data_IF_931590841365
#
_entry.id   IF_931590841365
#
_cell.length_a   1.000
_cell.length_b   1.000
_cell.length_c   1.000
_cell.angle_alpha   90.00
_cell.angle_beta   90.00
_cell.angle_gamma   90.00
#
_symmetry.space_group_name_H-M   'P 1'
#
loop_
_entity.id
_entity.type
_entity.pdbx_description
1 polymer ?
#
# COMPACT_ATOMS: atom_id res chain seq x y z
N UNK A 1 -4.59 -25.63 -25.10
CA UNK A 1 -3.87 -24.34 -25.14
C UNK A 1 -2.52 -24.10 -25.31
N UNK A 2 -1.78 -23.57 -25.98
CA UNK A 2 -0.57 -23.20 -26.51
C UNK A 2 0.74 -22.47 -24.94
N UNK A 3 1.15 -23.89 -24.92
CA UNK A 3 2.20 -23.81 -23.82
C UNK A 3 3.66 -22.79 -24.15
N UNK A 4 3.55 -21.77 -23.66
CA UNK A 4 4.89 -20.49 -23.73
C UNK A 4 6.45 -21.19 -22.61
N UNK A 5 6.88 -22.36 -23.66
CA UNK A 5 8.24 -22.44 -22.88
C UNK A 5 9.83 -21.54 -23.60
N UNK A 6 9.58 -20.55 -24.13
CA UNK A 6 10.75 -19.67 -24.32
C UNK A 6 10.56 -18.53 -23.36
N UNK A 7 11.58 -18.25 -23.03
CA UNK A 7 12.39 -17.30 -21.96
C UNK A 7 12.33 -16.02 -22.67
N UNK A 8 12.93 -16.36 -24.03
CA UNK A 8 12.75 -15.52 -25.44
C UNK A 8 11.42 -14.41 -25.65
N UNK A 9 10.74 -14.98 -25.14
CA UNK A 9 8.87 -14.96 -25.39
C UNK A 9 8.98 -13.08 -25.58
N UNK A 10 8.60 -12.54 -25.77
CA UNK A 10 8.17 -10.89 -25.71
C UNK A 10 7.31 -11.00 -24.51
N UNK A 11 6.25 -11.07 -24.33
CA UNK A 11 5.29 -11.37 -23.12
C UNK A 11 6.12 -11.87 -21.92
N UNK A 12 6.81 -12.75 -21.90
CA UNK A 12 7.36 -13.50 -20.63
C UNK A 12 8.55 -12.02 -20.11
N UNK A 13 9.70 -11.95 -21.09
CA UNK A 13 10.26 -10.86 -21.10
C UNK A 13 9.32 -9.40 -20.30
N UNK A 14 8.48 -8.70 -20.90
CA UNK A 14 8.04 -7.53 -20.55
C UNK A 14 7.37 -8.00 -18.75
N UNK A 15 6.82 -9.35 -18.46
CA UNK A 15 6.51 -9.41 -16.96
C UNK A 15 7.54 -9.80 -16.05
N UNK A 16 8.88 -10.74 -16.77
CA UNK A 16 9.77 -10.72 -15.58
C UNK A 16 10.59 -8.56 -15.27
N UNK A 17 10.56 -7.77 -16.50
CA UNK A 17 10.82 -6.77 -16.38
C UNK A 17 9.83 -6.43 -15.04
N UNK A 18 8.70 -6.37 -14.51
CA UNK A 18 8.48 -6.23 -13.84
C UNK A 18 8.46 -6.41 -12.52
N UNK A 19 9.59 -6.80 -12.26
CA UNK A 19 10.49 -7.31 -10.76
C UNK A 19 10.96 -5.33 -10.52
N UNK A 20 11.50 -4.77 -11.68
CA UNK A 20 12.03 -3.31 -11.35
C UNK A 20 11.04 -2.12 -11.67
N UNK A 21 10.71 -1.58 -10.81
CA UNK A 21 10.06 -0.21 -10.51
C UNK A 21 10.04 0.49 -11.84
N UNK A 22 11.02 1.21 -12.42
CA UNK A 22 10.99 1.06 -13.48
C UNK A 22 10.14 1.23 -15.02
N UNK A 23 10.12 -0.41 -14.88
CA UNK A 23 9.25 -1.38 -15.65
C UNK A 23 7.47 -0.92 -15.31
N UNK A 24 7.37 -1.14 -14.04
CA UNK A 24 5.96 -1.24 -13.43
C UNK A 24 5.29 0.23 -14.21
N UNK A 25 6.34 1.17 -13.61
CA UNK A 25 6.10 2.72 -14.02
C UNK A 25 6.07 2.91 -15.53
N UNK A 26 6.57 2.71 -16.23
CA UNK A 26 6.47 3.20 -17.29
C UNK A 26 5.10 2.06 -18.10
N UNK A 27 5.04 0.32 -17.69
CA UNK A 27 4.12 -0.49 -18.13
C UNK A 27 2.74 -0.52 -17.70
N UNK A 28 2.55 0.51 -16.48
CA UNK A 28 1.63 0.45 -15.16
C UNK A 28 0.96 -0.78 -15.10
N UNK A 29 2.14 -1.94 -14.72
CA UNK A 29 1.82 -3.41 -14.57
C UNK A 29 2.34 -3.57 -13.83
N UNK A 30 1.80 -4.81 -12.55
CA UNK A 30 3.01 -5.33 -11.63
C UNK A 30 2.63 -6.64 -11.39
N UNK A 31 3.17 -7.47 -10.23
CA UNK A 31 3.10 -8.96 -10.45
C UNK A 31 2.53 -9.00 -9.14
N UNK A 32 1.48 -10.31 -8.78
CA UNK A 32 0.87 -10.58 -7.45
C UNK A 32 1.05 -12.03 -7.74
N UNK A 33 1.64 -12.68 -6.37
CA UNK A 33 2.04 -14.62 -6.76
C UNK A 33 0.88 -15.02 -5.72
N UNK A 34 -0.04 -14.38 -4.93
CA UNK A 34 -0.40 -15.16 -3.94
C UNK A 34 -2.17 -15.28 -4.55
N UNK A 35 -2.43 -17.05 -4.48
CA UNK A 35 -3.96 -16.78 -5.05
C UNK A 35 -5.20 -15.92 -4.30
N UNK A 36 -5.08 -15.78 -3.08
CA UNK A 36 -6.11 -14.93 -2.90
C UNK A 36 -5.77 -13.08 -2.91
N UNK A 37 -4.61 -13.05 -3.37
CA UNK A 37 -4.24 -11.56 -3.79
C UNK A 37 -4.65 -11.55 -5.62
N UNK A 38 -4.88 -12.13 -5.82
CA UNK A 38 -5.03 -12.74 -7.63
C UNK A 38 -6.43 -12.84 -7.60
N UNK A 39 -7.31 -13.56 -6.46
CA UNK A 39 -8.85 -12.81 -6.43
C UNK A 39 -9.53 -11.78 -6.14
N UNK A 40 -8.65 -11.37 -5.08
CA UNK A 40 -8.93 -9.18 -5.32
C UNK A 40 -8.58 -8.62 -6.14
N UNK A 41 -7.63 -9.29 -7.19
CA UNK A 41 -7.43 -8.60 -8.15
C UNK A 41 -8.59 -8.19 -9.31
N UNK A 42 -8.92 -9.87 -9.35
CA UNK A 42 -10.36 -10.06 -9.82
C UNK A 42 -11.32 -9.69 -9.54
N UNK A 43 -11.53 -9.50 -8.26
CA UNK A 43 -12.97 -8.94 -7.45
C UNK A 43 -12.73 -6.64 -7.65
N UNK A 44 -11.95 -6.83 -7.87
CA UNK A 44 -11.82 -5.61 -8.39
C UNK A 44 -11.29 -4.87 -9.69
N UNK A 45 -11.36 -5.51 -10.61
CA UNK A 45 -11.03 -5.47 -12.25
C UNK A 45 -10.09 -4.82 -12.33
N UNK A 46 -8.69 -5.67 -11.65
CA UNK A 46 -7.65 -4.90 -11.76
C UNK A 46 -6.62 -5.49 -12.61
N UNK A 47 -6.99 -7.43 -12.62
CA UNK A 47 -6.12 -8.43 -13.20
C UNK A 47 -6.17 -8.16 -14.66
N UNK A 48 -5.31 -8.05 -15.33
CA UNK A 48 -4.68 -8.20 -16.58
C UNK A 48 -4.63 -9.42 -16.94
N UNK A 49 -3.60 -10.27 -16.53
CA UNK A 49 -3.36 -11.54 -17.27
C UNK A 49 -3.04 -12.75 -16.18
N UNK A 50 -3.91 -13.81 -16.12
CA UNK A 50 -3.83 -14.68 -15.55
C UNK A 50 -2.52 -15.34 -16.23
N UNK A 51 -2.01 -16.30 -15.37
CA UNK A 51 -0.29 -17.22 -15.70
C UNK A 51 -0.57 -18.34 -14.55
N UNK A 52 -0.58 -19.55 -15.52
CA UNK A 52 -1.16 -20.89 -14.75
C UNK A 52 0.23 -21.51 -15.34
N UNK A 53 0.68 -22.49 -14.48
CA UNK A 53 1.87 -23.45 -15.02
C UNK A 53 0.95 -24.46 -15.51
N UNK A 54 2.14 -25.03 -16.39
CA UNK A 54 1.52 -26.45 -17.32
C UNK A 54 1.40 -27.41 -15.97
N UNK A 55 0.71 -27.86 -16.21
CA UNK A 55 -0.54 -28.85 -15.48
C UNK A 55 -0.83 -28.79 -14.10
N UNK A 56 -1.02 -27.27 -13.89
CA UNK A 56 -1.68 -26.44 -12.42
C UNK A 56 -2.86 -26.48 -12.58
N UNK A 57 -3.86 -26.61 -11.83
CA UNK A 57 -5.26 -25.94 -11.50
C UNK A 57 -5.67 -24.86 -11.71
N UNK A 58 -6.28 -24.24 -13.15
CA UNK A 58 -6.65 -23.50 -13.12
C UNK A 58 -8.15 -22.70 -11.60
N UNK A 59 -7.46 -22.26 -10.77
CA UNK A 59 -8.66 -21.95 -9.57
C UNK A 59 -9.50 -21.05 -9.81
N UNK A 60 -9.51 -19.83 -10.95
CA UNK A 60 -10.25 -18.86 -11.42
C UNK A 60 -11.17 -19.07 -12.15
N UNK A 61 -11.33 -20.34 -13.50
CA UNK A 61 -12.38 -20.02 -14.26
C UNK A 61 -12.01 -19.32 -14.97
N UNK A 62 -10.44 -18.22 -15.01
CA UNK A 62 -10.92 -17.00 -16.23
C UNK A 62 -9.71 -17.69 -17.22
N UNK A 63 -9.62 -16.97 -18.76
CA UNK A 63 -8.82 -17.17 -19.61
C UNK A 63 -7.42 -16.92 -18.96
N UNK A 64 -6.30 -17.69 -18.99
CA UNK A 64 -4.99 -17.90 -18.63
C UNK A 64 -4.00 -18.12 -20.18
N UNK A 65 -2.81 -18.14 -19.04
CA UNK A 65 -1.26 -17.59 -20.72
C UNK A 65 -0.90 -19.05 -19.35
N UNK A 66 -0.85 -19.98 -20.16
CA UNK A 66 -0.35 -21.38 -19.88
C UNK A 66 1.55 -21.31 -20.27
N UNK A 67 2.19 -21.71 -19.04
CA UNK A 67 3.45 -21.01 -19.17
C UNK A 67 4.32 -23.05 -18.62
N UNK A 68 5.43 -22.90 -19.21
CA UNK A 68 6.19 -24.28 -18.21
C UNK A 68 7.15 -23.78 -17.16
N UNK A 69 7.50 -24.84 -16.26
CA UNK A 69 7.85 -24.70 -14.25
C UNK A 69 9.24 -23.60 -14.64
N UNK A 70 9.72 -23.87 -16.21
CA UNK A 70 11.17 -22.69 -15.98
C UNK A 70 10.77 -21.39 -16.41
N UNK A 71 9.53 -21.46 -16.90
CA UNK A 71 9.39 -19.73 -17.47
C UNK A 71 8.79 -19.42 -16.23
N UNK A 72 7.83 -20.03 -15.24
CA UNK A 72 6.64 -20.05 -13.98
C UNK A 72 8.18 -19.25 -12.77
N UNK A 73 9.10 -20.36 -13.17
CA UNK A 73 10.23 -19.75 -11.88
C UNK A 73 11.21 -18.68 -12.26
N UNK A 74 11.07 -18.26 -13.26
CA UNK A 74 11.92 -16.76 -13.93
C UNK A 74 11.20 -15.97 -13.49
N UNK A 75 9.06 -16.17 -13.66
CA UNK A 75 8.38 -14.83 -12.93
C UNK A 75 8.16 -14.57 -11.44
N UNK A 76 8.48 -15.85 -11.06
CA UNK A 76 7.97 -16.06 -9.81
C UNK A 76 9.23 -14.95 -8.66
N UNK A 77 8.91 -14.46 -7.53
CA UNK A 77 10.08 -13.24 -7.00
C UNK A 77 11.08 -13.99 -5.69
N UNK A 78 9.69 -15.66 -5.17
CA UNK A 78 10.20 -16.32 -4.26
C UNK A 78 10.71 -18.09 -4.93
N UNK A 79 11.65 -18.29 -3.85
CA UNK A 79 12.40 -19.62 -4.51
C UNK A 79 10.98 -20.55 -4.70
N UNK A 80 10.05 -20.81 -4.52
CA UNK A 80 9.08 -21.40 -4.15
C UNK A 80 8.58 -21.55 -5.95
N UNK A 81 8.35 -22.63 -6.44
CA UNK A 81 7.59 -22.62 -7.54
C UNK A 81 6.00 -22.66 -7.56
N UNK A 82 5.63 -21.16 -7.96
CA UNK A 82 3.93 -20.48 -8.10
C UNK A 82 3.37 -21.24 -8.88
N UNK A 83 1.90 -21.70 -8.54
CA UNK A 83 0.99 -22.38 -9.70
C UNK A 83 0.57 -21.49 -10.79
N UNK A 84 0.59 -20.67 -10.16
CA UNK A 84 -0.10 -18.77 -10.45
C UNK A 84 0.82 -17.40 -10.35
N UNK A 85 0.09 -16.84 -11.28
CA UNK A 85 1.21 -15.14 -11.24
C UNK A 85 -0.37 -14.48 -11.54
N UNK A 86 -0.85 -13.51 -11.33
CA UNK A 86 -1.62 -12.38 -11.92
C UNK A 86 -0.71 -11.23 -12.57
N UNK A 87 -0.79 -10.41 -13.09
CA UNK A 87 -0.12 -9.59 -13.91
C UNK A 87 -1.73 -8.62 -13.81
N UNK A 88 -1.33 -7.26 -13.14
CA UNK A 88 -2.09 -6.36 -12.47
C UNK A 88 -1.99 -4.94 -13.13
N UNK A 89 -2.91 -4.31 -13.32
CA UNK A 89 -3.36 -3.15 -13.81
C UNK A 89 -2.93 -1.69 -12.78
N UNK A 90 -1.93 -1.01 -13.01
CA UNK A 90 -1.86 0.00 -11.63
C UNK A 90 -3.01 0.60 -12.01
N UNK A 91 -3.55 1.42 -10.92
CA UNK A 91 -5.13 2.00 -10.79
C UNK A 91 -4.64 3.39 -10.67
N UNK A 92 -5.06 4.20 -11.23
CA UNK A 92 -5.44 5.61 -10.64
C UNK A 92 -6.05 5.80 -9.56
N UNK A 93 -5.52 6.11 -8.09
CA UNK A 93 -5.90 6.23 -7.41
C UNK A 93 -6.96 8.05 -7.64
N UNK A 94 -7.79 8.16 -7.14
CA UNK A 94 -9.06 8.93 -6.73
C UNK A 94 -9.66 8.92 -5.83
N UNK A 95 -8.93 10.43 -5.35
CA UNK A 95 -10.05 10.59 -4.08
C UNK A 95 -10.83 11.41 -4.33
N UNK A 96 -12.57 11.38 -4.55
CA UNK A 96 -13.50 12.05 -4.30
C UNK A 96 -13.88 13.47 -3.31
N UNK A 97 -14.06 12.92 -2.44
CA UNK A 97 -14.15 13.92 -0.80
C UNK A 97 -14.03 13.44 0.38
N UNK A 98 -12.47 13.09 0.15
CA UNK A 98 -12.01 12.53 1.46
C UNK A 98 -13.12 13.01 2.68
N UNK A 99 -12.85 12.30 3.99
CA UNK A 99 -13.16 12.26 5.01
C UNK A 99 -12.17 12.45 6.54
N UNK A 100 -11.71 10.73 6.12
CA UNK A 100 -10.36 10.44 6.60
C UNK A 100 -8.96 9.63 5.91
N UNK A 101 -8.08 10.03 6.55
CA UNK A 101 -6.71 10.13 5.20
C UNK A 101 -5.95 9.35 6.75
N UNK A 102 -4.93 8.26 5.74
CA UNK A 102 -3.84 8.32 6.26
C UNK A 102 -2.72 8.99 5.17
N UNK A 103 -1.85 9.37 5.80
CA UNK A 103 -0.51 10.31 5.33
C UNK A 103 0.62 9.76 6.00
N UNK A 104 1.53 9.09 5.27
CA UNK A 104 2.57 8.91 5.75
C UNK A 104 3.85 9.78 5.16
N UNK A 105 4.89 9.58 5.64
CA UNK A 105 6.30 10.71 5.65
C UNK A 105 7.12 9.77 5.72
N UNK A 106 8.09 9.44 4.62
CA UNK A 106 9.63 8.87 4.37
C UNK A 106 9.38 7.26 5.28
N UNK A 107 8.24 6.63 5.04
CA UNK A 107 8.35 5.55 5.81
C UNK A 107 9.02 4.24 4.81
N UNK A 108 9.68 3.90 4.88
CA UNK A 108 10.73 2.98 3.98
C UNK A 108 10.60 1.31 4.06
N UNK A 109 10.01 1.16 5.19
CA UNK A 109 10.11 -0.38 5.00
C UNK A 109 8.70 -0.91 4.22
N UNK A 110 8.82 -1.61 3.58
CA UNK A 110 7.55 -2.26 2.80
C UNK A 110 6.51 -2.92 3.35
N UNK A 111 6.94 -3.86 4.74
CA UNK A 111 6.02 -4.20 5.12
C UNK A 111 5.08 -3.23 5.71
N UNK A 112 5.50 -2.03 6.81
CA UNK A 112 5.46 -1.52 7.45
C UNK A 112 3.87 -0.18 6.30
N UNK A 113 4.22 -0.07 5.42
CA UNK A 113 3.55 0.90 4.25
C UNK A 113 2.56 -0.19 3.94
N UNK A 114 2.83 -1.47 3.58
CA UNK A 114 2.03 -2.44 3.01
C UNK A 114 0.80 -2.92 4.71
N UNK A 115 1.27 -3.24 5.51
CA UNK A 115 0.36 -3.21 6.70
C UNK A 115 -0.33 -2.04 6.81
N UNK A 116 -0.21 -1.22 6.97
CA UNK A 116 -0.87 0.38 7.16
C UNK A 116 -1.79 0.69 6.29
N UNK A 117 -1.62 0.22 5.11
CA UNK A 117 -2.50 0.02 3.78
C UNK A 117 -3.82 -0.85 4.01
N UNK A 118 -3.46 -1.89 5.15
CA UNK A 118 -4.34 -3.28 5.00
C UNK A 118 -5.11 -2.42 6.02
N UNK A 119 -4.82 -1.91 7.19
CA UNK A 119 -5.19 -1.05 8.56
C UNK A 119 -6.14 -0.26 7.57
N UNK A 120 -5.93 0.86 7.23
CA UNK A 120 -6.71 2.31 7.06
C UNK A 120 -7.79 1.50 6.22
N UNK A 121 -7.65 0.43 5.08
CA UNK A 121 -8.62 -0.16 4.65
C UNK A 121 -9.75 -0.86 5.94
N UNK A 122 -9.28 -1.64 6.69
CA UNK A 122 -9.96 -2.39 7.86
C UNK A 122 -10.80 -0.86 8.93
N UNK A 123 -10.18 -0.12 8.88
CA UNK A 123 -10.83 1.01 9.83
C UNK A 123 -11.51 2.27 8.49
N UNK A 124 -11.76 1.52 7.70
CA UNK A 124 -12.37 2.75 6.90
C UNK A 124 -12.12 3.96 6.48
N UNK A 125 -10.76 4.30 6.39
CA UNK A 125 -10.28 5.50 6.00
C UNK A 125 -10.29 5.20 4.09
N UNK A 126 -10.46 6.48 3.72
CA UNK A 126 -11.01 6.81 2.14
C UNK A 126 -9.37 6.78 1.34
N UNK A 127 -8.54 6.79 1.78
CA UNK A 127 -7.60 6.59 1.34
C UNK A 127 -6.34 6.77 1.40
N UNK A 128 -5.04 6.20 1.59
CA UNK A 128 -3.49 6.59 1.95
C UNK A 128 -2.45 7.64 1.12
N UNK A 129 -1.99 8.62 1.57
CA UNK A 129 -1.18 9.63 0.60
C UNK A 129 0.19 9.45 1.48
N UNK A 130 1.37 8.78 0.52
CA UNK A 130 2.36 8.45 0.71
C UNK A 130 3.81 9.60 -0.02
N UNK A 131 4.53 10.09 0.91
CA UNK A 131 5.30 11.12 0.51
C UNK A 131 6.13 9.88 -0.72
N UNK A 132 7.14 11.14 -1.41
CA UNK A 132 8.07 10.70 -2.55
C UNK A 132 9.04 9.53 -1.75
N UNK A 133 9.29 9.59 -0.94
CA UNK A 133 10.38 9.17 -0.29
C UNK A 133 9.63 7.41 0.62
N UNK A 134 8.72 7.22 0.25
CA UNK A 134 8.01 6.19 0.89
C UNK A 134 8.33 4.46 0.22
N UNK A 135 8.41 3.81 0.73
CA UNK A 135 8.84 2.50 -0.24
C UNK A 135 8.13 1.88 -1.37
N UNK A 136 7.87 1.42 -2.14
CA UNK A 136 7.74 1.39 -3.52
C UNK A 136 5.93 0.52 -2.94
N UNK A 137 5.46 1.08 -3.64
CA UNK A 137 3.56 0.71 -3.38
C UNK A 137 3.55 -0.64 -3.80
N UNK A 138 4.29 -1.02 -5.74
CA UNK A 138 4.05 -1.99 -6.17
C UNK A 138 5.28 -3.37 -5.77
N UNK A 139 6.02 -3.36 -4.69
CA UNK A 139 7.44 -3.99 -4.62
C UNK A 139 6.29 -4.90 -3.63
N UNK A 140 7.07 -6.44 -4.08
CA UNK A 140 6.93 -7.91 -3.59
C UNK A 140 6.14 -7.85 -2.08
N UNK A 141 7.23 -7.36 -1.30
CA UNK A 141 6.60 -7.49 -0.23
C UNK A 141 5.84 -6.31 0.48
N UNK A 142 5.72 -5.29 -0.06
CA UNK A 142 4.55 -4.05 0.17
C UNK A 142 3.16 -5.22 -0.35
N UNK A 143 3.00 -5.40 -1.50
CA UNK A 143 1.92 -5.80 -1.79
C UNK A 143 1.21 -7.47 -1.33
N UNK A 144 2.13 -7.95 -0.83
CA UNK A 144 2.17 -9.16 -0.07
C UNK A 144 1.41 -8.86 0.94
N UNK A 145 1.91 -7.74 1.90
CA UNK A 145 1.61 -6.78 3.63
C UNK A 145 0.12 -6.36 3.15
N UNK A 146 -0.34 -6.04 1.94
CA UNK A 146 -1.42 -5.23 1.85
C UNK A 146 -2.64 -6.25 1.90
N UNK A 147 -2.61 -7.88 1.83
CA UNK A 147 -3.68 -8.46 1.87
C UNK A 147 -4.37 -8.44 0.76
N UNK A 148 -4.51 -7.73 -0.22
CA UNK A 148 -5.55 -6.94 -1.40
C UNK A 148 -5.72 -5.89 -0.78
N UNK A 149 -5.63 -4.92 0.09
CA UNK A 149 -6.27 -3.79 -0.02
C UNK A 149 -5.34 -3.03 -1.01
N UNK A 150 -4.61 -2.92 -1.75
CA UNK A 150 -4.14 -1.80 -2.69
C UNK A 150 -5.09 -1.88 -3.67
N UNK A 151 -5.96 -2.81 -3.68
CA UNK A 151 -6.66 -2.92 -4.87
C UNK A 151 -8.00 -2.25 -4.40
N UNK A 152 -8.52 -1.87 -3.21
CA UNK A 152 -9.37 -1.43 -2.98
C UNK A 152 -9.93 -0.28 -2.03
N UNK A 153 -8.21 0.16 -1.76
CA UNK A 153 -8.46 1.60 -1.20
C UNK A 153 -7.41 2.88 -1.93
N UNK A 154 -8.01 3.91 -2.33
CA UNK A 154 -7.21 4.59 -2.87
C UNK A 154 -5.41 4.82 -2.40
N UNK A 155 -4.38 4.69 -2.74
CA UNK A 155 -3.25 5.04 -2.49
C UNK A 155 -2.52 6.24 -4.03
N UNK A 156 -2.03 7.25 -3.29
CA UNK A 156 -1.73 8.26 -3.70
C UNK A 156 -0.76 8.67 -3.40
N UNK A 157 0.68 9.12 -4.27
CA UNK A 157 2.07 9.44 -3.83
C UNK A 157 2.15 10.70 -4.61
N UNK A 158 2.75 11.40 -3.50
CA UNK A 158 2.84 13.06 -3.93
C UNK A 158 3.84 13.66 -2.89
N UNK A 159 4.92 14.79 -3.10
CA UNK A 159 5.29 15.42 -2.28
C UNK A 159 4.85 15.82 -1.04
N UNK A 160 5.36 16.24 0.12
CA UNK A 160 4.26 16.74 1.24
C UNK A 160 3.77 17.79 1.49
N UNK A 161 4.98 18.50 0.36
CA UNK A 161 3.96 20.16 -0.20
C UNK A 161 2.49 20.20 -0.10
N UNK A 162 2.89 18.97 -1.25
CA UNK A 162 1.40 19.04 -2.40
C UNK A 162 0.39 18.44 -1.18
N UNK A 163 1.06 17.61 -0.77
CA UNK A 163 0.12 16.55 0.96
C UNK A 163 -1.07 17.93 1.49
N UNK A 164 0.18 18.51 2.19
CA UNK A 164 -0.27 19.49 3.28
C UNK A 164 -1.03 20.43 2.43
N UNK A 165 -0.73 21.10 1.43
CA UNK A 165 -1.63 21.86 0.65
C UNK A 165 -3.23 21.60 0.25
N UNK A 166 -3.01 19.80 0.09
CA UNK A 166 -4.25 19.44 -0.80
C UNK A 166 -5.38 19.02 0.63
N UNK A 167 -4.46 18.73 1.88
CA UNK A 167 -5.47 18.85 2.67
C UNK A 167 -6.09 20.01 3.43
N UNK A 168 -5.44 21.06 3.65
CA UNK A 168 -5.56 22.16 3.90
C UNK A 168 -6.43 23.15 2.70
N UNK A 169 -6.50 22.84 1.51
CA UNK A 169 -7.81 23.48 0.84
C UNK A 169 -8.70 22.79 0.83
N UNK A 170 -9.34 21.09 1.56
CA UNK A 170 -10.25 20.53 1.79
C UNK A 170 -10.66 20.61 3.10
N UNK A 171 -10.21 21.14 4.10
CA UNK A 171 -10.17 21.82 5.68
C UNK A 171 -10.37 20.55 6.21
N UNK A 172 -9.45 19.39 5.80
CA UNK A 172 -9.37 18.50 6.80
C UNK A 172 -7.96 18.58 8.01
N UNK A 173 -8.60 18.17 9.09
CA UNK A 173 -7.69 18.18 10.34
C UNK A 173 -6.38 17.52 10.09
N UNK A 174 -5.52 17.97 10.20
CA UNK A 174 -4.40 16.74 10.25
C UNK A 174 -3.94 16.70 11.64
N UNK A 175 -3.47 15.53 12.13
CA UNK A 175 -3.33 15.20 13.28
C UNK A 175 -1.72 14.45 13.41
N UNK A 176 -0.53 15.38 13.71
CA UNK A 176 0.72 14.35 13.26
C UNK A 176 0.98 13.71 14.62
N UNK A 177 1.92 12.57 14.15
CA UNK A 177 2.82 11.84 15.91
C UNK A 177 3.69 12.58 15.87
N UNK A 178 4.12 13.29 17.34
CA UNK A 178 5.10 13.37 17.98
C UNK A 178 5.32 13.27 19.48
N UNK A 179 6.66 13.23 19.60
CA UNK A 179 6.94 12.99 20.77
C UNK A 179 6.99 14.30 21.87
N UNK A 180 7.09 15.10 21.14
CA UNK A 180 7.82 16.63 21.75
C UNK A 180 6.04 17.85 21.17
N UNK A 181 6.19 18.37 22.04
CA UNK A 181 4.97 19.37 22.31
C UNK A 181 3.91 18.60 21.32
N UNK A 182 3.11 17.40 22.25
CA UNK A 182 2.10 16.64 21.59
C UNK A 182 1.25 16.34 23.27
N UNK A 183 -0.58 16.22 22.14
CA UNK A 183 -1.46 15.77 23.68
C UNK A 183 -0.80 14.35 23.62
N UNK A 184 -1.88 13.61 24.89
CA UNK A 184 -1.93 12.03 24.58
C UNK A 184 -3.41 11.44 24.01
N UNK A 185 -3.11 10.46 23.08
CA UNK A 185 -4.04 10.34 22.25
C UNK A 185 -5.39 9.84 22.73
N UNK A 186 -5.73 9.50 24.00
CA UNK A 186 -6.56 9.52 24.54
C UNK A 186 -7.12 10.18 25.05
N UNK A 187 -6.79 12.02 24.74
CA UNK A 187 -7.48 13.42 25.28
C UNK A 187 -8.02 14.35 23.65
N UNK A 188 -7.56 13.11 22.54
CA UNK A 188 -8.13 13.94 21.37
C UNK A 188 -9.46 13.44 21.17
N UNK A 189 -10.11 14.38 20.63
CA UNK A 189 -11.85 14.07 19.81
C UNK A 189 -11.64 14.46 18.07
N UNK A 190 -11.45 13.63 17.35
CA UNK A 190 -11.02 13.79 16.03
C UNK A 190 -12.43 14.90 15.58
N UNK A 191 -11.76 15.55 14.24
CA UNK A 191 -12.64 16.55 13.49
C UNK A 191 -13.53 15.36 12.67
N UNK A 192 -14.49 15.97 12.43
CA UNK A 192 -15.84 15.10 11.15
C UNK A 192 -14.68 14.31 9.88
N UNK A 193 -13.84 15.84 9.65
CA UNK A 193 -12.77 15.61 8.28
C UNK A 193 -11.06 15.43 9.25
N UNK A 194 -10.44 14.33 9.09
CA UNK A 194 -9.39 14.93 9.75
C UNK A 194 -8.25 13.43 8.60
N UNK A 195 -6.86 13.99 8.88
CA UNK A 195 -5.84 12.95 8.36
C UNK A 195 -5.03 12.94 9.65
N UNK A 196 -4.53 11.65 9.88
CA UNK A 196 -3.66 11.10 10.76
C UNK A 196 -2.20 10.82 9.81
N UNK A 197 -0.97 11.70 10.53
CA UNK A 197 0.22 11.77 9.63
C UNK A 197 1.20 10.81 10.23
N UNK A 198 2.01 10.04 10.13
CA UNK A 198 3.09 8.96 10.49
C UNK A 198 3.94 9.14 9.69
N UNK A 199 5.62 9.69 10.12
CA UNK A 199 6.83 9.68 10.00
C UNK A 199 7.63 8.59 9.99
N UNK A 200 8.67 8.76 9.43
CA UNK A 200 9.97 8.23 9.32
C UNK A 200 9.93 7.03 10.18
N UNK A 201 10.71 5.84 10.89
CA UNK A 201 11.00 4.94 11.49
C UNK A 201 11.89 5.63 12.37
N UNK A 202 12.49 6.14 12.01
CA UNK A 202 14.05 6.55 13.07
C UNK A 202 13.62 8.46 13.07
N UNK A 203 13.42 8.83 12.10
CA UNK A 203 13.23 10.33 12.19
C UNK A 203 12.04 10.92 12.63
N UNK A 204 11.16 10.17 12.46
CA UNK A 204 9.86 10.55 12.58
C UNK A 204 9.68 11.82 11.77
N UNK A 205 8.23 12.50 12.13
CA UNK A 205 8.00 13.46 11.01
C UNK A 205 8.94 14.99 10.96
N UNK A 206 8.52 15.28 9.93
CA UNK A 206 9.99 16.49 9.30
C UNK A 206 9.26 17.91 10.77
N UNK A 207 10.24 18.77 10.47
CA UNK A 207 10.03 19.91 11.09
C UNK A 207 8.82 20.70 10.54
N UNK A 208 9.09 20.66 9.23
CA UNK A 208 7.83 21.08 8.56
C UNK A 208 6.31 20.27 8.55
N UNK A 209 7.13 19.35 8.48
CA UNK A 209 5.81 18.81 8.13
C UNK A 209 4.88 18.85 9.98
N UNK A 210 5.25 19.24 10.92
CA UNK A 210 5.10 19.75 12.72
C UNK A 210 4.56 20.79 12.64
N UNK A 211 4.87 21.53 11.67
CA UNK A 211 4.53 22.67 11.60
C UNK A 211 3.17 23.03 11.05
N UNK A 212 2.89 22.03 9.41
CA UNK A 212 2.06 21.61 9.00
C UNK A 212 0.53 21.25 9.61
N UNK A 213 1.02 20.59 11.33
CA UNK A 213 -0.18 19.85 11.62
C UNK A 213 -1.25 20.52 12.42
N UNK A 214 -2.28 20.38 12.50
CA UNK A 214 -3.19 21.58 13.44
C UNK A 214 -3.38 21.00 15.16
N UNK A 215 -3.08 19.80 14.73
CA UNK A 215 -2.68 19.23 16.38
C UNK A 215 -1.75 17.92 16.51
N UNK A 216 -0.89 18.24 17.03
CA UNK A 216 0.35 16.59 17.21
C UNK A 216 -0.22 15.87 18.48
N UNK A 217 0.21 14.32 18.65
CA UNK A 217 -0.51 13.48 19.65
C UNK A 217 0.80 12.76 19.74
N UNK A 218 0.76 12.05 20.87
CA UNK A 218 1.50 10.58 21.26
C UNK A 218 0.92 9.31 22.06
N UNK A 219 1.18 8.60 21.25
CA UNK A 219 0.45 7.49 22.20
C UNK A 219 1.15 6.99 23.60
N UNK A 220 0.68 6.72 24.58
CA UNK A 220 0.69 6.72 25.72
C UNK A 220 1.61 5.32 25.67
N UNK A 221 3.01 5.00 26.20
CA UNK A 221 3.25 4.20 26.83
C UNK A 221 4.51 4.22 27.90
N UNK A 222 4.62 3.08 29.05
CA UNK A 222 5.22 3.23 29.86
C UNK A 222 6.93 2.98 30.40
N UNK A 223 7.31 1.99 28.87
CA UNK A 223 9.06 1.48 29.40
C UNK A 223 9.81 1.78 28.00
N UNK A 224 8.83 2.53 27.13
CA UNK A 224 9.59 2.70 25.74
C UNK A 224 9.18 3.98 25.23
N UNK A 225 9.84 4.78 24.22
CA UNK A 225 9.42 6.06 23.65
C UNK A 225 8.57 5.94 22.18
N UNK A 226 8.74 4.63 21.74
CA UNK A 226 8.15 4.53 20.50
C UNK A 226 7.55 3.09 20.06
N UNK A 227 6.73 2.62 18.91
CA UNK A 227 6.12 2.22 18.64
C UNK A 227 6.74 1.85 17.21
N UNK A 228 6.53 0.41 16.63
CA UNK A 228 6.37 0.54 15.03
C UNK A 228 5.50 1.35 14.55
N UNK A 229 5.86 1.62 13.54
CA UNK A 229 4.70 2.80 12.78
C UNK A 229 3.21 2.15 12.51
N UNK A 230 3.19 1.12 11.99
CA UNK A 230 2.28 0.10 11.76
C UNK A 230 1.25 0.14 13.27
N UNK A 231 2.00 -0.61 13.90
CA UNK A 231 1.43 -0.56 15.24
C UNK A 231 0.91 1.02 15.43
N UNK A 232 1.63 1.88 15.80
CA UNK A 232 1.29 2.92 16.06
C UNK A 232 -0.25 3.69 15.17
N UNK A 233 0.37 3.17 14.13
CA UNK A 233 -1.00 3.77 13.16
C UNK A 233 -2.30 2.71 13.50
N UNK A 234 -2.43 1.99 13.54
CA UNK A 234 -3.43 0.94 14.10
C UNK A 234 -3.92 1.45 15.40
N UNK A 235 -3.20 1.61 16.53
CA UNK A 235 -3.63 1.87 17.92
C UNK A 235 -4.26 3.80 17.40
N UNK A 236 -3.93 4.44 17.09
CA UNK A 236 -4.19 5.51 16.70
C UNK A 236 -5.55 5.45 15.45
N UNK A 237 -5.69 4.83 14.98
CA UNK A 237 -6.86 4.29 14.25
C UNK A 237 -8.19 4.09 14.41
N UNK A 238 -7.73 3.05 16.22
CA UNK A 238 -8.78 2.28 17.00
C UNK A 238 -9.46 2.99 17.45
N UNK A 239 -8.63 4.31 18.13
CA UNK A 239 -9.25 5.44 19.37
C UNK A 239 -9.63 6.37 18.61
N UNK A 240 -9.45 6.69 17.28
CA UNK A 240 -9.97 7.24 16.73
C UNK A 240 -11.41 7.60 15.70
N UNK A 241 -11.82 6.09 15.64
CA UNK A 241 -12.55 5.57 14.82
C UNK A 241 -14.25 5.83 15.54
N UNK A 242 -14.49 6.13 16.60
CA UNK A 242 -15.60 6.88 16.96
C UNK A 242 -15.63 7.67 18.33
N UNK A 243 -17.08 9.42 17.65
CA UNK A 243 -16.98 9.53 18.49
C UNK A 243 -17.25 9.13 19.39
N UNK A 244 -16.42 10.33 20.74
CA UNK A 244 -16.39 9.51 22.22
C UNK A 244 -17.68 10.16 22.68
#
# INVERSE_FOLDING_TARGET
MEVIRSLENSRIKLYNSLKMKKYRDRHQLFLVQERHLIQEAIRNDCLDTLIIREGAENPFDLECLTVSAEVMKKLSENESLNDCIGVCRIGEGKLAEPRRLIVLEDVQDPGNVGTIIRTAHCFGYDGVLLSDRCADLYNAKTVSACQGAIFAIPVIRRSMDEILEYLKDRKITVYGTSLKESRYLSGIRPAEKFALVFGNEGQGLSEKTLKGCDECFKIEMDNFDSLNVAAAMAIASYEMRYEK
#
